data_IF_684260085308
#
_entry.id   IF_684260085308
#
_cell.length_a   1.000
_cell.length_b   1.000
_cell.length_c   1.000
_cell.angle_alpha   90.00
_cell.angle_beta   90.00
_cell.angle_gamma   90.00
#
_symmetry.space_group_name_H-M   'P 1'
#
loop_
_entity.id
_entity.type
_entity.pdbx_description
1 polymer ?
#
# COMPACT_ATOMS: atom_id res chain seq x y z
N UNK A 1 13.17 -1.29 -3.13
CA UNK A 1 12.71 -2.39 -4.47
C UNK A 1 11.37 -1.19 -4.32
N UNK A 2 10.92 -0.57 -5.62
CA UNK A 2 10.23 -0.07 -5.80
C UNK A 2 8.98 -1.00 -6.11
N UNK A 3 7.88 -1.35 -5.84
CA UNK A 3 6.78 -2.52 -6.70
C UNK A 3 5.91 -1.13 -7.29
N UNK A 4 6.17 -1.35 -8.78
CA UNK A 4 4.69 -0.12 -9.22
C UNK A 4 2.96 -0.64 -9.03
N UNK A 5 3.12 -1.72 -9.31
CA UNK A 5 1.80 -2.30 -9.21
C UNK A 5 1.17 -2.11 -7.83
N UNK A 6 2.06 -2.77 -6.51
CA UNK A 6 1.63 -2.53 -5.28
C UNK A 6 1.07 -0.92 -5.10
N UNK A 7 2.12 -0.24 -5.54
CA UNK A 7 1.58 1.62 -5.58
C UNK A 7 0.34 1.76 -6.29
N UNK A 8 0.24 1.94 -7.81
CA UNK A 8 -0.88 1.43 -8.50
C UNK A 8 -2.44 1.18 -7.21
N UNK A 9 -2.22 0.22 -7.04
CA UNK A 9 -3.20 -0.67 -5.80
C UNK A 9 -3.56 0.65 -4.90
N UNK A 10 -2.88 0.46 -3.97
CA UNK A 10 -3.02 1.96 -2.81
C UNK A 10 -3.19 3.32 -2.94
N UNK A 11 -2.88 3.83 -4.43
CA UNK A 11 -3.31 5.01 -4.87
C UNK A 11 -4.64 4.48 -5.71
N UNK A 12 -5.26 3.89 -6.27
CA UNK A 12 -6.90 3.66 -6.71
C UNK A 12 -7.48 3.29 -5.22
N UNK A 13 -7.07 2.88 -4.54
CA UNK A 13 -7.46 2.54 -3.29
C UNK A 13 -7.98 3.85 -2.69
N UNK A 14 -6.69 5.26 -2.43
CA UNK A 14 -6.76 6.20 -1.43
C UNK A 14 -7.98 7.00 -2.46
N UNK A 15 -7.83 6.99 -3.50
CA UNK A 15 -8.83 7.51 -4.80
C UNK A 15 -10.08 7.32 -4.17
N UNK A 16 -10.34 5.86 -4.30
CA UNK A 16 -11.79 4.96 -3.74
C UNK A 16 -12.29 5.66 -2.23
N UNK A 17 -11.36 5.46 -1.86
CA UNK A 17 -12.22 6.45 -0.32
C UNK A 17 -12.10 7.73 -0.56
N UNK A 18 -11.86 8.46 -1.04
CA UNK A 18 -11.86 9.80 -1.05
C UNK A 18 -11.12 10.25 0.27
N UNK A 19 -10.05 9.87 0.06
CA UNK A 19 -9.12 10.93 0.67
C UNK A 19 -8.33 12.07 0.07
N UNK A 20 -8.27 12.55 0.94
CA UNK A 20 -8.04 14.46 0.83
C UNK A 20 -7.04 14.03 -0.21
N UNK A 21 -6.52 15.33 -1.22
CA UNK A 21 -5.72 15.19 -1.65
C UNK A 21 -4.43 15.99 -1.13
N UNK A 22 -4.33 16.30 -0.74
CA UNK A 22 -3.19 16.72 0.73
C UNK A 22 -2.43 15.23 1.29
N UNK A 23 -3.84 14.35 2.25
CA UNK A 23 -3.13 12.54 2.58
C UNK A 23 -2.69 12.38 1.46
N UNK A 24 -3.33 12.36 0.08
CA UNK A 24 -2.33 11.72 -1.48
C UNK A 24 -0.87 12.00 -1.11
N UNK A 25 -1.01 12.95 -1.13
CA UNK A 25 0.00 13.71 -1.60
C UNK A 25 1.51 13.28 -0.79
N UNK A 26 0.93 13.42 0.78
CA UNK A 26 1.95 12.95 1.97
C UNK A 26 2.05 11.40 2.16
N UNK A 27 1.41 10.51 1.30
CA UNK A 27 1.62 9.63 0.96
C UNK A 27 2.51 8.98 -0.49
N UNK A 28 2.38 9.75 -0.80
CA UNK A 28 3.21 9.30 -2.26
C UNK A 28 4.39 10.06 -1.96
N UNK A 29 4.79 11.20 -1.35
CA UNK A 29 5.97 11.45 -1.13
C UNK A 29 6.64 10.75 0.20
N UNK A 30 5.88 9.98 1.71
CA UNK A 30 6.49 8.85 2.20
C UNK A 30 6.71 7.76 1.43
N UNK A 31 5.80 7.20 0.32
CA UNK A 31 6.58 5.78 -0.59
C UNK A 31 7.71 6.41 -1.50
N UNK A 32 8.01 7.45 -1.96
CA UNK A 32 9.40 7.64 -2.44
C UNK A 32 10.31 7.80 -2.01
N UNK A 33 10.05 8.29 -0.50
CA UNK A 33 11.57 8.01 0.90
C UNK A 33 11.58 6.72 1.23
N UNK A 34 10.78 5.94 0.93
CA UNK A 34 10.88 4.41 1.91
C UNK A 34 12.68 3.52 1.16
N UNK A 35 13.49 3.13 2.03
CA UNK A 35 14.37 2.55 1.64
C UNK A 35 14.04 0.79 1.06
N UNK A 36 15.22 0.71 0.46
CA UNK A 36 15.28 -0.35 -0.39
C UNK A 36 14.70 -1.64 0.79
N UNK A 37 14.85 -1.87 2.25
CA UNK A 37 14.65 -2.71 3.30
C UNK A 37 13.38 -2.53 4.09
N UNK A 38 13.04 -1.12 3.84
CA UNK A 38 11.66 -0.69 4.59
C UNK A 38 10.42 -1.54 4.14
N UNK A 39 10.15 -1.97 5.29
CA UNK A 39 8.35 -2.20 4.90
C UNK A 39 7.48 -1.09 4.29
N UNK A 40 6.47 -1.61 3.17
CA UNK A 40 5.58 -0.64 2.47
C UNK A 40 4.50 -0.17 3.79
N UNK A 41 4.12 1.03 3.64
CA UNK A 41 2.75 1.43 4.49
C UNK A 41 1.60 0.78 4.31
N UNK A 42 0.90 0.79 5.01
CA UNK A 42 -0.46 0.84 4.77
C UNK A 42 -1.24 2.05 4.66
N UNK A 43 -1.96 2.59 3.61
CA UNK A 43 -2.49 3.58 3.37
C UNK A 43 -3.69 4.10 4.17
N UNK A 44 -4.48 3.00 4.61
CA UNK A 44 -5.51 3.22 5.60
C UNK A 44 -4.72 3.41 7.09
N UNK A 45 -3.56 2.96 7.54
CA UNK A 45 -3.36 3.87 8.92
C UNK A 45 -2.50 5.03 8.48
N UNK A 46 -2.31 4.84 7.41
CA UNK A 46 -1.48 6.62 7.04
C UNK A 46 -2.55 7.87 7.19
N UNK A 47 -3.79 7.13 6.94
CA UNK A 47 -5.06 8.68 6.96
C UNK A 47 -5.22 8.82 8.56
N UNK A 48 -4.91 7.45 9.45
CA UNK A 48 -5.55 7.78 10.37
C UNK A 48 -4.62 8.22 11.53
N UNK A 49 -3.45 8.86 10.70
CA UNK A 49 -2.10 9.48 11.13
C UNK A 49 -0.94 8.38 12.09
N UNK A 50 -1.19 6.51 11.36
CA UNK A 50 -0.06 5.87 11.89
C UNK A 50 0.42 5.24 10.91
N UNK A 51 2.02 4.43 10.95
CA UNK A 51 2.24 4.21 9.66
C UNK A 51 2.62 2.97 10.36
N UNK A 52 1.97 1.61 9.88
CA UNK A 52 1.62 0.51 10.00
C UNK A 52 2.55 -0.27 8.45
N UNK A 53 3.04 -1.32 9.02
CA UNK A 53 3.43 -2.05 7.56
C UNK A 53 2.42 -3.20 7.10
N UNK A 54 2.66 -3.08 5.80
CA UNK A 54 2.26 -4.45 5.06
C UNK A 54 2.60 -5.69 5.07
N UNK A 55 1.82 -6.87 5.24
CA UNK A 55 2.73 -8.00 5.55
C UNK A 55 2.63 -8.64 4.13
N UNK A 56 2.98 -9.10 3.49
CA UNK A 56 3.02 -10.12 1.88
C UNK A 56 2.68 -11.11 2.67
N UNK A 57 1.84 -11.78 2.04
CA UNK A 57 1.07 -12.87 2.03
C UNK A 57 1.83 -14.08 1.04
N UNK A 58 1.64 -15.33 0.87
CA UNK A 58 2.14 -16.28 0.16
C UNK A 58 0.37 -16.02 -1.06
N UNK A 59 1.57 -16.09 -2.43
CA UNK A 59 0.84 -15.56 -3.95
C UNK A 59 -0.55 -16.82 -3.89
N UNK A 60 -1.03 -16.41 -4.00
CA UNK A 60 -2.08 -17.32 -5.17
C UNK A 60 -2.93 -16.90 -6.40
N UNK A 61 -2.53 -17.95 -7.11
CA UNK A 61 -2.92 -18.09 -8.51
C UNK A 61 -2.02 -16.61 -9.30
N UNK A 62 -2.90 -16.01 -9.87
CA UNK A 62 -2.60 -14.66 -10.58
C UNK A 62 -2.22 -13.33 -9.56
N UNK A 63 -2.36 -13.81 -8.09
CA UNK A 63 -2.79 -12.29 -7.64
C UNK A 63 -1.25 -12.43 -6.36
N UNK A 64 -0.78 -11.20 -6.00
CA UNK A 64 -0.01 -11.26 -4.88
C UNK A 64 -0.89 -10.69 -3.73
N UNK A 65 -0.94 -11.06 -2.70
CA UNK A 65 -1.97 -10.62 -1.55
C UNK A 65 -0.75 -9.79 -0.41
N UNK A 66 -1.18 -8.82 0.02
CA UNK A 66 -0.24 -8.02 0.74
C UNK A 66 -1.86 -7.43 2.12
N UNK A 67 -1.54 -7.43 3.29
CA UNK A 67 -2.07 -7.36 4.41
C UNK A 67 -1.88 -6.73 5.47
N UNK A 68 -2.36 -5.43 5.67
CA UNK A 68 -2.10 -5.08 7.14
C UNK A 68 -2.18 -5.69 7.97
N UNK A 69 -1.68 -5.96 9.02
CA UNK A 69 -1.74 -6.69 10.14
C UNK A 69 -2.87 -6.13 11.50
N UNK A 70 -2.65 -4.55 11.78
CA UNK A 70 -2.96 -3.72 12.23
C UNK A 70 -4.50 -3.60 11.96
N UNK A 71 -5.03 -2.88 10.51
CA UNK A 71 -6.16 -2.52 10.11
C UNK A 71 -6.93 -3.78 9.58
N UNK A 72 -6.15 -4.78 9.15
CA UNK A 72 -6.62 -5.79 8.79
C UNK A 72 -7.01 -5.94 6.93
N UNK A 73 -6.91 -4.51 6.55
CA UNK A 73 -7.08 -4.30 4.98
C UNK A 73 -5.59 -5.20 4.60
N UNK A 74 -6.82 -5.63 3.41
CA UNK A 74 -6.13 -6.54 2.13
C UNK A 74 -6.05 -5.74 1.30
N UNK A 75 -4.96 -6.03 0.36
CA UNK A 75 -4.89 -5.39 -1.68
C UNK A 75 -4.73 -6.77 -2.27
N UNK A 76 -4.86 -6.66 -3.12
CA UNK A 76 -4.71 -8.12 -4.17
C UNK A 76 -3.70 -7.15 -5.40
N UNK A 77 -2.70 -7.66 -5.37
CA UNK A 77 -1.22 -6.95 -6.24
C UNK A 77 -1.63 -8.41 -7.23
N UNK A 78 -2.09 -7.47 -9.02
CA UNK A 78 -1.77 -8.45 -10.16
C UNK A 78 -0.38 -8.58 -10.04
N UNK A 79 -0.31 -9.82 -10.58
CA UNK A 79 0.97 -10.38 -11.17
C UNK A 79 0.91 -10.45 -12.47
N UNK A 80 1.42 -9.57 -13.32
CA UNK A 80 1.41 -9.33 -15.41
C UNK A 80 2.06 -10.65 -15.15
N UNK A 81 2.15 -11.28 -16.15
CA UNK A 81 2.34 -12.84 -16.24
C UNK A 81 4.06 -12.63 -17.75
#
# INVERSE_FOLDING_TARGET
MQNPALFHVLMDYLEATGAEPMDVERFVDRWHRLRSHEAFPCPVCFLAGEEQPLAALPARGKFEHVKCPTCRTQFDIPIDE
#
